data_IF_903937548165
#
_entry.id   IF_903937548165
#
_cell.length_a   1.000
_cell.length_b   1.000
_cell.length_c   1.000
_cell.angle_alpha   90.00
_cell.angle_beta   90.00
_cell.angle_gamma   90.00
#
_symmetry.space_group_name_H-M   'P 1'
#
loop_
_entity.id
_entity.type
_entity.pdbx_description
1 polymer ?
#
# COMPACT_ATOMS: atom_id res chain seq x y z
N UNK A 1 -3.29 21.90 -15.04
CA UNK A 1 -3.71 22.03 -13.42
C UNK A 1 -2.72 20.68 -13.15
N UNK A 2 -1.91 21.53 -11.39
CA UNK A 2 -1.11 20.84 -10.75
C UNK A 2 -1.62 20.64 -9.53
N UNK A 3 -1.79 19.55 -8.76
CA UNK A 3 -1.65 19.79 -7.16
C UNK A 3 -0.22 19.30 -6.57
N UNK A 4 -0.38 19.83 -5.52
CA UNK A 4 0.80 19.92 -4.33
C UNK A 4 0.68 19.38 -3.26
N UNK A 5 1.01 18.14 -3.35
CA UNK A 5 0.80 17.71 -1.78
C UNK A 5 1.98 17.78 -0.54
N UNK A 6 1.86 18.54 0.59
CA UNK A 6 2.75 18.90 1.63
C UNK A 6 2.59 17.70 2.74
N UNK A 7 4.05 17.49 3.05
CA UNK A 7 3.68 16.38 4.16
C UNK A 7 3.69 16.76 5.55
N UNK A 8 3.01 16.60 6.50
CA UNK A 8 2.21 16.93 7.60
C UNK A 8 3.69 16.42 8.41
N UNK A 9 4.20 17.22 9.69
CA UNK A 9 5.19 16.95 10.88
C UNK A 9 4.71 16.06 11.62
N UNK A 10 4.35 14.92 11.36
CA UNK A 10 4.10 14.03 12.60
C UNK A 10 5.50 13.16 12.81
N UNK A 11 5.50 12.42 13.91
CA UNK A 11 5.59 11.19 14.38
C UNK A 11 4.47 10.35 14.81
N UNK A 12 4.09 9.08 14.59
CA UNK A 12 3.75 8.15 14.42
C UNK A 12 4.28 6.90 14.64
N UNK A 13 5.42 6.88 15.11
CA UNK A 13 6.14 5.80 15.62
C UNK A 13 6.71 5.15 14.52
N UNK A 14 5.96 5.02 13.60
CA UNK A 14 6.10 4.56 12.34
C UNK A 14 6.57 5.61 10.86
N UNK A 15 6.57 6.59 11.75
CA UNK A 15 7.03 8.14 10.51
C UNK A 15 7.02 9.12 11.29
N UNK A 16 8.28 9.37 10.67
CA UNK A 16 9.06 10.45 11.34
C UNK A 16 9.46 11.47 10.75
N UNK A 17 8.61 12.43 10.34
CA UNK A 17 8.47 13.85 9.44
C UNK A 17 9.07 14.55 10.66
N UNK A 18 9.22 14.43 11.45
CA UNK A 18 9.41 15.82 12.47
C UNK A 18 10.65 16.93 12.03
N UNK A 19 11.70 16.03 11.15
CA UNK A 19 13.09 16.84 11.01
C UNK A 19 12.83 17.64 9.45
N UNK A 20 13.04 18.88 8.91
CA UNK A 20 13.32 19.31 7.83
C UNK A 20 14.19 18.58 7.05
N UNK A 21 15.17 17.97 7.33
CA UNK A 21 16.50 17.75 6.17
C UNK A 21 15.92 16.12 5.87
N UNK A 22 14.85 15.52 6.84
CA UNK A 22 14.69 14.17 6.25
C UNK A 22 13.61 14.56 5.30
N UNK A 23 12.40 15.33 4.92
CA UNK A 23 11.18 15.61 4.64
C UNK A 23 11.67 15.14 2.73
N UNK A 24 13.10 15.97 2.12
CA UNK A 24 13.18 15.71 0.88
C UNK A 24 13.82 14.77 0.48
N UNK A 25 14.40 13.60 1.87
CA UNK A 25 14.94 12.41 1.44
C UNK A 25 13.36 11.78 1.09
N UNK A 26 12.45 11.49 1.98
CA UNK A 26 11.30 11.08 1.55
C UNK A 26 10.43 11.31 0.49
N UNK A 27 10.46 12.97 0.15
CA UNK A 27 9.62 13.12 -0.94
C UNK A 27 10.60 12.87 -2.21
N UNK A 28 11.44 12.58 -2.31
CA UNK A 28 12.26 12.31 -3.29
C UNK A 28 12.17 10.44 -3.49
N UNK A 29 12.41 9.92 -2.41
CA UNK A 29 12.04 8.06 -2.60
C UNK A 29 10.76 8.02 -2.82
N UNK A 30 9.95 8.67 -2.52
CA UNK A 30 8.42 8.83 -2.79
C UNK A 30 8.28 8.63 -4.90
N UNK A 31 9.57 9.57 -5.59
CA UNK A 31 8.94 9.74 -6.73
C UNK A 31 9.55 8.38 -7.96
N UNK A 32 10.70 7.86 -7.12
CA UNK A 32 10.82 6.12 -8.22
C UNK A 32 9.50 5.44 -8.17
N UNK A 33 9.37 4.96 -6.56
CA UNK A 33 8.31 3.69 -6.32
C UNK A 33 7.00 4.13 -7.10
N UNK A 34 6.25 5.12 -7.34
CA UNK A 34 4.98 6.06 -7.81
C UNK A 34 5.44 6.19 -9.15
N UNK A 35 6.17 6.54 -9.87
CA UNK A 35 6.86 6.57 -11.35
C UNK A 35 7.01 5.29 -11.81
N UNK A 36 7.05 4.50 -11.54
CA UNK A 36 7.07 3.06 -11.85
C UNK A 36 5.54 2.53 -12.33
N UNK A 37 4.63 3.05 -11.55
CA UNK A 37 3.24 2.81 -11.91
C UNK A 37 2.10 3.56 -12.31
N UNK A 38 2.16 5.16 -12.23
CA UNK A 38 2.24 6.54 -12.80
C UNK A 38 2.94 7.02 -13.78
N UNK A 39 2.61 6.69 -15.13
CA UNK A 39 3.84 7.60 -16.31
C UNK A 39 2.86 8.85 -16.03
N UNK A 40 4.06 9.85 -15.55
CA UNK A 40 3.24 11.19 -15.35
C UNK A 40 2.62 12.12 -15.22
N UNK A 41 2.12 11.14 -14.05
CA UNK A 41 1.71 11.40 -12.53
C UNK A 41 2.01 12.78 -11.67
N UNK A 42 3.13 11.74 -11.22
CA UNK A 42 4.55 12.23 -10.55
C UNK A 42 5.54 13.26 -11.01
N UNK A 43 5.13 14.63 -10.78
CA UNK A 43 6.12 15.44 -11.38
C UNK A 43 7.49 15.44 -11.28
N UNK A 44 7.63 16.42 -10.00
CA UNK A 44 8.46 17.02 -9.16
C UNK A 44 8.60 17.43 -7.59
N UNK A 45 9.56 17.39 -7.04
CA UNK A 45 9.59 18.04 -5.64
C UNK A 45 10.24 19.23 -5.57
N UNK A 46 9.18 19.64 -5.09
CA UNK A 46 9.52 21.56 -5.09
C UNK A 46 10.17 21.95 -3.52
N UNK A 47 11.29 23.00 -3.32
CA UNK A 47 11.14 23.28 -2.29
C UNK A 47 10.43 24.59 -2.06
N UNK A 48 10.10 24.75 -0.92
CA UNK A 48 8.92 26.21 -0.51
C UNK A 48 10.23 27.01 0.11
N UNK A 49 10.37 28.07 -0.16
CA UNK A 49 11.65 28.80 0.00
C UNK A 49 10.72 30.64 0.82
N UNK A 50 11.65 31.38 0.75
CA UNK A 50 11.17 32.93 1.48
C UNK A 50 11.18 32.50 3.17
N UNK A 51 10.14 33.12 3.17
CA UNK A 51 9.63 33.38 5.19
C UNK A 51 8.30 33.09 4.96
N UNK A 52 8.03 32.15 6.46
CA UNK A 52 6.61 32.07 6.63
C UNK A 52 5.92 32.52 6.37
N UNK A 53 5.64 34.60 6.54
CA UNK A 53 4.63 35.16 5.79
C UNK A 53 4.69 35.20 4.27
N UNK A 54 5.65 35.08 3.61
CA UNK A 54 5.66 35.30 2.56
C UNK A 54 6.54 33.92 2.13
N UNK A 55 5.65 33.00 1.96
CA UNK A 55 6.58 31.85 1.50
C UNK A 55 6.20 31.59 -0.44
N UNK A 56 7.33 31.10 -0.96
CA UNK A 56 7.65 31.07 -2.33
C UNK A 56 7.95 29.81 -2.86
N UNK A 57 7.13 28.67 -3.83
CA UNK A 57 7.12 28.08 -4.38
C UNK A 57 8.18 27.94 -5.49
N UNK A 58 9.42 26.63 -5.47
CA UNK A 58 10.35 26.80 -6.44
C UNK A 58 11.32 28.07 -6.08
N UNK A 59 11.75 28.80 -4.98
CA UNK A 59 12.26 29.78 -5.28
C UNK A 59 13.34 29.14 -4.75
N UNK A 60 14.90 30.46 -5.00
CA UNK A 60 16.38 30.15 -4.43
C UNK A 60 16.35 30.35 -3.03
N UNK A 61 17.01 29.60 -2.71
CA UNK A 61 17.47 29.90 -1.29
C UNK A 61 16.98 28.52 -0.11
N UNK A 62 17.85 29.09 1.13
CA UNK A 62 17.14 27.66 2.11
C UNK A 62 15.49 27.23 2.40
N UNK A 63 15.22 25.77 2.01
CA UNK A 63 14.07 25.70 1.95
C UNK A 63 13.48 25.67 3.51
N UNK A 64 11.75 25.90 3.70
CA UNK A 64 10.94 26.43 5.10
C UNK A 64 10.74 24.85 4.65
N UNK A 65 9.94 24.45 3.35
CA UNK A 65 9.34 22.47 3.48
C UNK A 65 9.40 22.16 1.80
N UNK A 66 8.98 21.16 1.65
CA UNK A 66 8.84 20.36 0.62
C UNK A 66 7.58 20.06 0.11
N UNK A 67 7.29 19.72 -1.22
CA UNK A 67 5.83 19.82 -1.55
C UNK A 67 6.25 18.46 -2.78
N UNK A 68 5.16 18.14 -2.91
CA UNK A 68 5.43 17.06 -4.33
C UNK A 68 4.50 17.42 -5.04
N UNK A 69 5.13 18.04 -6.41
CA UNK A 69 4.02 18.27 -7.28
C UNK A 69 3.60 17.31 -8.23
N UNK A 70 2.67 16.80 -8.89
CA UNK A 70 1.38 16.08 -9.46
C UNK A 70 0.48 16.65 -10.38
N UNK A 71 0.06 16.12 -11.49
CA UNK A 71 -1.17 15.83 -12.36
C UNK A 71 -2.04 15.82 -11.67
N UNK A 72 -2.95 17.04 -11.31
CA UNK A 72 -4.72 17.09 -10.77
C UNK A 72 -5.13 16.26 -12.00
N UNK A 73 -6.19 15.16 -10.64
CA UNK A 73 -7.25 14.62 -11.50
C UNK A 73 -8.46 15.01 -10.82
N UNK A 74 -9.67 14.75 -11.77
CA UNK A 74 -11.08 15.10 -10.96
C UNK A 74 -11.20 13.44 -9.61
N UNK A 75 -11.23 14.42 -8.65
CA UNK A 75 -11.89 12.85 -7.66
C UNK A 75 -13.12 12.05 -7.95
N UNK A 76 -13.81 12.69 -8.55
CA UNK A 76 -15.05 12.02 -9.61
C UNK A 76 -14.64 10.57 -10.23
N UNK A 77 -13.39 10.48 -10.77
CA UNK A 77 -12.67 9.23 -11.09
C UNK A 77 -11.79 8.66 -10.47
N UNK A 78 -11.46 9.18 -9.15
CA UNK A 78 -10.65 7.79 -8.30
C UNK A 78 -12.13 6.63 -8.06
N UNK A 79 -11.20 5.35 -8.22
CA UNK A 79 -11.97 3.95 -8.39
C UNK A 79 -13.11 3.81 -7.10
N UNK A 80 -12.63 4.24 -6.18
CA UNK A 80 -13.78 4.90 -4.95
C UNK A 80 -14.58 5.11 -5.08
N UNK A 81 -14.46 6.70 -5.69
CA UNK A 81 -15.80 7.42 -6.09
C UNK A 81 -16.31 6.54 -7.11
N UNK A 82 -16.07 6.14 -8.27
CA UNK A 82 -16.80 5.29 -9.01
C UNK A 82 -17.47 4.14 -8.42
N UNK A 83 -17.35 3.61 -7.51
CA UNK A 83 -17.57 2.59 -6.67
C UNK A 83 -18.74 3.07 -6.33
N UNK A 84 -18.60 3.80 -5.64
CA UNK A 84 -19.86 4.47 -4.94
C UNK A 84 -20.81 4.81 -5.53
N UNK A 85 -20.88 5.21 -6.87
CA UNK A 85 -21.65 5.79 -7.92
C UNK A 85 -22.65 4.69 -8.38
N UNK A 86 -21.84 3.70 -8.71
CA UNK A 86 -21.89 2.05 -9.19
C UNK A 86 -21.94 2.46 -10.76
N UNK A 87 -20.41 3.07 -10.24
CA UNK A 87 -19.61 3.37 -11.87
C UNK A 87 -18.26 2.12 -11.85
N UNK A 88 -18.16 1.67 -11.21
CA UNK A 88 -17.21 0.58 -11.01
C UNK A 88 -17.42 -0.52 -11.97
N UNK A 89 -16.71 -0.94 -12.98
CA UNK A 89 -16.88 -2.22 -13.60
C UNK A 89 -15.41 -3.14 -13.58
N UNK A 90 -16.20 -4.14 -14.25
CA UNK A 90 -15.00 -5.58 -14.29
C UNK A 90 -14.03 -4.95 -14.76
N UNK A 91 -14.16 -4.28 -15.95
CA UNK A 91 -12.85 -4.00 -17.07
C UNK A 91 -11.77 -2.87 -15.81
N UNK A 92 -11.99 -2.48 -14.88
CA UNK A 92 -11.31 -1.22 -14.26
C UNK A 92 -10.04 -2.60 -13.57
N UNK A 93 -11.17 -3.45 -13.24
CA UNK A 93 -10.63 -4.62 -12.08
C UNK A 93 -9.50 -5.36 -12.85
N UNK A 94 -9.76 -5.69 -14.06
CA UNK A 94 -9.25 -6.04 -15.31
C UNK A 94 -7.41 -5.82 -15.30
N UNK A 95 -8.09 -4.45 -15.17
CA UNK A 95 -6.31 -3.39 -16.17
C UNK A 95 -5.87 -3.02 -14.46
N UNK A 96 -6.32 -3.31 -13.26
CA UNK A 96 -5.19 -3.22 -11.65
C UNK A 96 -5.04 -4.15 -11.87
N UNK A 97 -5.17 -5.77 -11.91
CA UNK A 97 -4.85 -7.25 -12.21
C UNK A 97 -3.59 -6.89 -13.02
N UNK A 98 -3.84 -6.64 -14.18
CA UNK A 98 -2.55 -6.53 -15.48
C UNK A 98 -1.31 -5.57 -15.04
N UNK A 99 -1.84 -4.12 -14.47
CA UNK A 99 -0.92 -3.56 -13.50
C UNK A 99 -0.03 -3.50 -12.34
N UNK A 100 -0.75 -4.58 -11.42
CA UNK A 100 -0.61 -4.47 -10.24
C UNK A 100 0.70 -6.11 -10.61
N UNK A 101 0.16 -6.71 -11.53
CA UNK A 101 1.24 -8.41 -12.33
C UNK A 101 2.71 -7.31 -12.74
N UNK A 102 1.95 -6.45 -13.39
CA UNK A 102 3.55 -6.10 -14.50
C UNK A 102 4.43 -5.17 -13.37
N UNK A 103 3.42 -4.47 -12.45
CA UNK A 103 4.69 -4.40 -10.87
C UNK A 103 5.44 -5.41 -10.51
N UNK A 104 4.66 -5.71 -10.12
CA UNK A 104 5.33 -7.18 -9.45
C UNK A 104 6.35 -7.60 -9.56
N UNK A 105 6.34 -8.15 -11.45
CA UNK A 105 7.42 -9.00 -11.97
C UNK A 105 8.33 -8.03 -12.57
N UNK A 106 8.36 -6.42 -12.44
CA UNK A 106 9.42 -5.54 -12.76
C UNK A 106 9.99 -5.21 -11.37
N UNK A 107 9.39 -5.15 -10.15
CA UNK A 107 9.70 -4.74 -8.92
C UNK A 107 10.87 -5.15 -8.20
N UNK A 108 12.24 -4.64 -8.30
CA UNK A 108 12.96 -4.39 -7.25
C UNK A 108 13.05 -5.82 -5.89
N UNK A 109 13.85 -6.56 -6.23
CA UNK A 109 14.04 -7.90 -5.36
C UNK A 109 14.56 -7.19 -3.88
N UNK A 110 13.73 -7.95 -3.07
CA UNK A 110 14.23 -7.75 -1.86
C UNK A 110 15.45 -8.78 -1.49
N UNK A 111 17.22 -8.42 -0.61
CA UNK A 111 18.39 -8.89 -1.11
C UNK A 111 17.86 -10.25 0.33
N UNK A 112 18.38 -11.38 0.08
CA UNK A 112 17.88 -12.65 0.93
C UNK A 112 18.35 -12.48 2.51
N UNK A 113 19.58 -11.78 2.53
CA UNK A 113 19.99 -11.40 3.82
C UNK A 113 19.19 -10.25 4.70
N UNK A 114 18.66 -9.62 4.02
CA UNK A 114 17.49 -8.45 4.50
C UNK A 114 16.42 -9.40 5.63
N UNK A 115 16.10 -8.30 6.81
CA UNK A 115 15.35 -8.99 7.73
C UNK A 115 13.60 -8.91 6.72
N UNK A 116 13.14 -8.05 6.27
CA UNK A 116 12.29 -8.06 5.32
C UNK A 116 11.99 -9.48 4.65
N UNK A 117 10.74 -9.81 4.16
CA UNK A 117 10.12 -11.35 4.13
C UNK A 117 10.65 -12.53 5.11
N UNK A 118 11.39 -12.22 6.17
CA UNK A 118 11.36 -13.65 6.83
C UNK A 118 10.09 -13.50 7.55
N UNK A 119 9.45 -14.51 7.86
CA UNK A 119 8.32 -15.18 8.53
C UNK A 119 7.97 -14.22 10.07
N UNK A 120 9.44 -13.81 10.60
CA UNK A 120 9.17 -13.38 11.99
C UNK A 120 9.06 -12.05 11.50
N UNK A 121 9.53 -10.91 10.45
CA UNK A 121 9.15 -9.78 9.71
C UNK A 121 7.70 -9.92 8.81
N UNK A 122 6.95 -10.91 8.45
CA UNK A 122 5.99 -10.89 8.09
C UNK A 122 4.82 -10.90 9.42
N UNK A 123 4.93 -11.10 10.66
CA UNK A 123 4.31 -11.80 11.40
C UNK A 123 4.23 -10.69 12.91
N UNK A 124 5.32 -9.77 12.80
CA UNK A 124 5.99 -8.79 13.57
C UNK A 124 4.79 -7.83 13.70
N UNK A 125 3.89 -7.15 12.42
CA UNK A 125 3.36 -6.13 12.35
C UNK A 125 1.99 -6.49 12.06
N UNK A 126 1.45 -7.89 12.10
CA UNK A 126 0.06 -8.75 12.37
C UNK A 126 0.08 -8.36 14.05
N UNK A 127 0.84 -8.69 15.02
CA UNK A 127 0.90 -8.72 16.43
C UNK A 127 1.07 -7.86 17.04
N UNK A 128 1.67 -6.56 15.79
CA UNK A 128 1.58 -5.14 16.50
C UNK A 128 -0.21 -4.55 16.56
N UNK A 129 -0.94 -4.81 15.21
CA UNK A 129 -2.09 -4.46 15.34
C UNK A 129 -3.14 -4.51 15.96
N UNK A 130 -3.14 -6.46 16.79
CA UNK A 130 -3.70 -6.95 17.53
C UNK A 130 -3.06 -6.08 19.00
N UNK A 131 -2.36 -5.43 19.24
CA UNK A 131 -1.73 -4.94 20.50
C UNK A 131 -2.30 -3.31 20.27
N UNK A 132 -2.12 -2.56 19.21
CA UNK A 132 -2.48 -1.50 18.71
C UNK A 132 -4.60 -1.08 18.70
N UNK A 133 -4.43 -2.14 18.02
CA UNK A 133 -6.24 -2.03 18.13
C UNK A 133 -7.09 -2.91 19.83
N UNK A 134 -6.71 -3.52 20.50
CA UNK A 134 -6.96 -3.69 21.65
C UNK A 134 -7.84 -2.53 22.35
N UNK A 135 -6.71 -1.50 23.11
CA UNK A 135 -6.98 -0.66 23.84
C UNK A 135 -8.46 0.47 23.47
N UNK A 136 -9.26 0.41 22.35
CA UNK A 136 -9.81 0.79 21.76
C UNK A 136 -11.02 0.13 22.03
N UNK A 137 -11.26 -0.89 22.20
CA UNK A 137 -11.80 -2.21 22.08
C UNK A 137 -12.44 -1.61 23.86
N UNK A 138 -14.08 -1.88 23.81
CA UNK A 138 -14.78 -1.97 25.59
C UNK A 138 -15.68 -3.04 25.48
N UNK A 139 -16.07 -3.44 24.52
CA UNK A 139 -17.19 -4.55 25.01
C UNK A 139 -17.10 -6.01 24.36
N UNK A 140 -17.84 -7.02 25.46
CA UNK A 140 -16.39 -8.30 25.97
C UNK A 140 -16.63 -8.97 24.44
N UNK A 141 -17.84 -9.00 23.59
CA UNK A 141 -18.22 -9.39 22.33
C UNK A 141 -17.21 -9.32 21.45
N UNK A 142 -16.37 -7.74 21.30
CA UNK A 142 -15.40 -7.43 20.35
C UNK A 142 -14.12 -7.99 20.77
N UNK A 143 -14.12 -8.09 21.82
CA UNK A 143 -12.40 -8.64 22.50
C UNK A 143 -12.40 -9.96 21.88
N UNK A 144 -13.44 -10.62 22.81
CA UNK A 144 -13.22 -12.23 22.26
C UNK A 144 -13.07 -12.23 21.13
N UNK A 145 -13.92 -11.53 20.12
CA UNK A 145 -13.60 -11.66 18.54
C UNK A 145 -12.22 -11.35 18.18
N UNK A 146 -11.62 -10.15 18.72
CA UNK A 146 -10.33 -9.96 18.62
C UNK A 146 -9.35 -11.32 19.12
N UNK A 147 -9.48 -11.76 20.47
CA UNK A 147 -8.96 -12.93 20.46
C UNK A 147 -9.42 -14.39 19.62
N UNK A 148 -10.01 -14.51 18.84
CA UNK A 148 -9.92 -15.45 18.40
C UNK A 148 -9.34 -15.23 17.03
N UNK A 149 -9.64 -14.07 16.46
CA UNK A 149 -8.73 -13.54 15.16
C UNK A 149 -7.10 -14.04 15.21
N UNK A 150 -6.64 -13.33 16.56
CA UNK A 150 -5.27 -13.55 16.89
C UNK A 150 -4.89 -15.11 17.41
N UNK A 151 -5.41 -15.85 17.61
CA UNK A 151 -5.21 -17.36 17.97
C UNK A 151 -5.45 -17.52 16.42
N UNK A 152 -6.08 -17.50 15.63
CA UNK A 152 -6.48 -18.20 14.14
C UNK A 152 -4.87 -17.39 13.21
N UNK A 153 -5.01 -16.34 13.48
CA UNK A 153 -3.48 -15.44 12.67
C UNK A 153 -2.44 -16.16 13.42
N UNK A 154 -1.98 -16.48 15.07
CA UNK A 154 -0.64 -17.44 14.94
C UNK A 154 -0.49 -18.86 14.37
N UNK A 155 -2.04 -19.58 14.57
CA UNK A 155 -2.06 -21.16 14.29
C UNK A 155 -1.66 -21.17 12.44
N UNK A 156 -2.04 -19.84 12.04
CA UNK A 156 -2.03 -20.02 10.37
C UNK A 156 -0.47 -19.73 9.66
N UNK A 157 0.02 -18.66 11.07
CA UNK A 157 1.61 -18.19 10.64
C UNK A 157 2.12 -19.48 11.10
N UNK A 158 1.63 -20.28 12.00
CA UNK A 158 2.75 -21.86 12.03
C UNK A 158 2.53 -22.85 11.13
N UNK A 159 1.52 -22.63 10.50
CA UNK A 159 1.20 -24.03 9.41
C UNK A 159 2.16 -23.10 7.86
N UNK A 160 1.83 -21.56 7.80
CA UNK A 160 2.32 -21.16 6.47
C UNK A 160 3.65 -20.98 6.78
N UNK A 161 4.61 -20.97 8.00
CA UNK A 161 5.74 -20.25 7.87
C UNK A 161 6.91 -21.03 6.77
N UNK A 162 6.92 -22.92 6.75
CA UNK A 162 7.62 -23.19 5.46
C UNK A 162 7.42 -22.20 4.20
N UNK A 163 6.27 -22.01 4.20
CA UNK A 163 6.18 -20.86 2.79
C UNK A 163 6.57 -19.85 2.72
N UNK A 164 6.52 -19.07 3.91
CA UNK A 164 6.90 -17.51 3.58
C UNK A 164 8.18 -18.05 3.54
N UNK A 165 9.02 -18.89 4.13
CA UNK A 165 10.66 -19.23 3.75
C UNK A 165 10.85 -19.44 2.58
N UNK A 166 9.99 -20.30 1.92
CA UNK A 166 10.20 -20.95 0.02
C UNK A 166 10.11 -19.51 -0.49
N UNK A 167 9.03 -18.76 -0.27
CA UNK A 167 8.69 -17.65 -1.00
C UNK A 167 10.07 -16.19 -1.06
N UNK A 168 10.55 -16.35 0.07
CA UNK A 168 11.47 -15.59 0.59
C UNK A 168 12.36 -16.18 -0.65
N UNK A 169 13.18 -17.34 -0.57
CA UNK A 169 14.29 -18.05 -1.26
C UNK A 169 13.55 -17.93 -2.78
N UNK A 170 12.16 -17.80 -3.42
CA UNK A 170 11.82 -17.49 -4.67
C UNK A 170 12.20 -16.57 -4.80
N UNK A 171 12.03 -15.47 -3.92
CA UNK A 171 12.19 -13.86 -4.74
C UNK A 171 10.76 -13.38 -5.06
N UNK A 172 9.38 -13.86 -4.21
CA UNK A 172 8.32 -13.41 -4.23
C UNK A 172 8.44 -12.08 -3.19
N UNK A 173 9.25 -12.24 -2.27
CA UNK A 173 9.75 -10.62 -1.41
C UNK A 173 10.35 -9.32 -2.54
N UNK A 174 9.47 -8.53 -2.73
CA UNK A 174 9.74 -7.03 -3.87
C UNK A 174 9.53 -5.86 -2.59
N UNK A 175 10.33 -4.57 -3.95
CA UNK A 175 9.98 -3.59 -3.62
C UNK A 175 8.31 -3.16 -3.76
N UNK A 176 6.96 -3.68 -3.19
CA UNK A 176 6.08 -3.58 -3.49
C UNK A 176 5.00 -2.49 -3.52
N UNK A 177 4.04 -1.85 -3.36
CA UNK A 177 3.34 -0.61 -3.60
C UNK A 177 2.79 -0.18 -1.87
N UNK A 178 2.83 -1.51 -1.13
CA UNK A 178 2.13 -1.75 0.21
C UNK A 178 0.58 -1.21 0.40
N UNK A 179 0.04 -0.65 -0.18
CA UNK A 179 -1.31 0.32 -0.12
C UNK A 179 -2.40 0.30 -1.08
N UNK A 180 -2.39 -0.46 -1.68
CA UNK A 180 -3.02 -1.23 -2.84
C UNK A 180 -4.65 -1.27 -2.42
N UNK A 181 -5.31 0.12 -2.68
CA UNK A 181 -7.00 -0.06 -2.87
C UNK A 181 -7.63 0.81 -3.75
N UNK A 182 -9.10 0.28 -3.67
CA UNK A 182 -9.52 1.64 -4.46
C UNK A 182 -9.72 2.89 -4.75
N UNK A 183 -9.44 3.78 -3.18
CA UNK A 183 -8.87 5.22 -3.11
C UNK A 183 -7.54 5.20 -3.58
N UNK A 184 -6.67 4.83 -3.78
CA UNK A 184 -5.49 4.66 -4.30
C UNK A 184 -5.70 4.44 -6.17
N UNK A 185 -6.29 4.64 -6.94
CA UNK A 185 -6.59 4.35 -8.22
C UNK A 185 -7.61 5.31 -8.88
N UNK A 186 -7.48 5.45 -9.46
CA UNK A 186 -7.81 6.71 -10.30
C UNK A 186 -8.00 6.66 -12.09
N UNK A 187 -8.79 6.86 -13.30
CA UNK A 187 -8.93 7.11 -14.20
C UNK A 187 -7.97 8.37 -14.50
N UNK A 188 -7.05 8.17 -15.91
CA UNK A 188 -6.34 9.15 -16.21
C UNK A 188 -6.22 8.74 -17.58
N UNK A 189 -6.92 10.16 -18.72
CA UNK A 189 -6.90 9.60 -20.03
C UNK A 189 -7.32 8.19 -20.38
N UNK A 190 -8.81 8.12 -19.58
CA UNK A 190 -9.31 6.79 -19.70
C UNK A 190 -8.13 4.97 -19.46
N UNK A 191 -7.63 5.54 -18.61
CA UNK A 191 -6.93 4.29 -18.22
C UNK A 191 -6.74 4.19 -16.99
N UNK A 192 -6.67 3.53 -16.08
CA UNK A 192 -6.63 2.50 -14.74
C UNK A 192 -5.07 3.46 -14.09
N UNK A 193 -5.08 3.86 -13.17
CA UNK A 193 -3.66 4.84 -12.66
C UNK A 193 -3.91 4.43 -11.42
N UNK A 194 -2.79 3.71 -10.96
CA UNK A 194 -2.68 3.20 -9.42
C UNK A 194 -1.56 4.06 -8.61
N UNK A 195 -1.60 5.07 -7.86
CA UNK A 195 -0.85 5.98 -7.05
C UNK A 195 -1.13 5.63 -5.66
N UNK A 196 0.25 6.79 -4.66
CA UNK A 196 0.28 6.95 -3.56
C UNK A 196 1.17 5.14 -2.74
N UNK A 197 2.14 5.08 -3.56
CA UNK A 197 2.69 4.00 -3.07
C UNK A 197 3.71 4.27 -1.93
N UNK A 198 3.68 3.31 -0.75
CA UNK A 198 4.72 3.77 0.34
C UNK A 198 6.33 4.06 -0.01
N UNK A 199 6.48 4.67 0.73
CA UNK A 199 7.64 5.02 0.61
C UNK A 199 8.97 5.34 1.92
N UNK A 200 7.68 5.78 3.01
CA UNK A 200 8.14 5.99 4.30
C UNK A 200 8.29 4.80 5.16
N UNK A 201 8.04 3.75 4.84
CA UNK A 201 8.28 2.40 5.92
C UNK A 201 8.42 1.27 4.98
N UNK A 202 10.09 0.82 4.92
CA UNK A 202 10.21 0.07 3.87
C UNK A 202 9.63 -1.90 4.58
N UNK A 203 9.25 -2.21 6.01
CA UNK A 203 8.34 -2.80 6.80
C UNK A 203 7.37 -3.28 5.80
N UNK A 204 6.70 -2.47 5.22
CA UNK A 204 5.66 -1.89 4.82
C UNK A 204 5.41 -2.39 2.79
N UNK A 205 6.42 -1.79 2.50
CA UNK A 205 6.71 -1.82 1.25
C UNK A 205 7.65 -3.26 0.39
N UNK A 206 8.31 -3.73 1.65
CA UNK A 206 9.36 -4.68 0.86
C UNK A 206 8.55 -6.48 1.75
N UNK A 207 8.13 -6.45 1.39
CA UNK A 207 7.01 -7.71 1.31
C UNK A 207 6.77 -8.85 0.27
N UNK A 208 5.89 -9.53 0.84
CA UNK A 208 5.40 -10.52 -0.35
C UNK A 208 4.41 -10.16 -1.50
N UNK A 209 4.03 -10.49 -2.72
CA UNK A 209 3.73 -9.45 -3.52
C UNK A 209 2.19 -9.78 -3.44
N UNK A 210 1.88 -11.11 -2.69
CA UNK A 210 0.67 -11.24 -2.26
C UNK A 210 0.08 -10.50 -0.89
N UNK A 211 0.75 -9.64 -0.16
CA UNK A 211 0.37 -8.70 0.62
C UNK A 211 -0.41 -7.29 0.00
N UNK A 212 -0.25 -7.21 -1.65
CA UNK A 212 -0.48 -5.89 -1.91
C UNK A 212 -1.87 -6.51 -2.73
N UNK A 213 -1.84 -7.45 -3.46
CA UNK A 213 -2.65 -8.31 -4.03
C UNK A 213 -3.78 -8.74 -2.70
N UNK A 214 -3.78 -8.79 -1.40
CA UNK A 214 -4.45 -8.83 -0.58
C UNK A 214 -5.21 -7.82 -0.10
N UNK A 215 -4.57 -6.65 -0.26
CA UNK A 215 -5.03 -5.74 0.05
C UNK A 215 -6.41 -5.11 -0.41
N UNK A 216 -6.13 -5.34 -1.97
CA UNK A 216 -7.23 -4.82 -3.16
C UNK A 216 -8.33 -5.88 -3.00
N UNK A 217 -7.77 -7.33 -2.67
CA UNK A 217 -9.01 -8.13 -2.55
C UNK A 217 -9.86 -7.84 -1.39
N UNK A 218 -9.27 -7.69 0.20
CA UNK A 218 -9.76 -7.18 1.22
C UNK A 218 -10.70 -6.18 1.08
N UNK A 219 -10.14 -5.10 -0.06
CA UNK A 219 -11.16 -3.72 0.21
C UNK A 219 -12.12 -3.86 -0.73
N UNK A 220 -12.14 -4.92 -1.57
CA UNK A 220 -13.22 -5.48 -2.56
C UNK A 220 -14.25 -5.86 -1.97
N UNK A 221 -14.02 -6.88 -0.78
CA UNK A 221 -14.60 -7.91 -0.09
C UNK A 221 -15.47 -6.97 1.07
N UNK A 222 -14.62 -6.10 1.74
CA UNK A 222 -15.46 -5.02 2.55
C UNK A 222 -16.39 -4.18 1.94
N UNK A 223 -16.41 -3.78 0.91
CA UNK A 223 -16.92 -3.03 -0.03
C UNK A 223 -18.48 -3.57 -0.56
N UNK A 224 -18.59 -4.86 -0.49
CA UNK A 224 -19.88 -6.00 -0.55
C UNK A 224 -19.40 -6.48 -2.18
N UNK A 225 -18.09 -6.27 -2.85
CA UNK A 225 -17.64 -6.73 -4.12
C UNK A 225 -16.86 -7.81 -4.28
N UNK A 226 -17.80 -8.81 -3.86
CA UNK A 226 -17.15 -10.04 -3.73
C UNK A 226 -16.82 -11.03 -4.95
N UNK A 227 -17.79 -10.57 -6.34
CA UNK A 227 -17.48 -11.43 -7.32
C UNK A 227 -16.37 -10.47 -7.96
N UNK A 228 -16.10 -8.96 -7.99
CA UNK A 228 -15.09 -8.59 -8.38
C UNK A 228 -13.53 -8.88 -7.64
N UNK A 229 -13.55 -8.90 -6.32
CA UNK A 229 -12.47 -9.69 -5.49
C UNK A 229 -12.44 -10.59 -6.05
N UNK A 230 -12.96 -12.14 -6.07
CA UNK A 230 -12.83 -12.99 -7.08
C UNK A 230 -12.21 -13.22 -8.43
N UNK A 231 -12.76 -11.96 -9.73
CA UNK A 231 -11.99 -11.94 -10.67
C UNK A 231 -10.85 -11.33 -10.63
N UNK A 232 -10.72 -10.19 -9.92
CA UNK A 232 -9.73 -9.53 -9.63
C UNK A 232 -8.36 -10.75 -9.34
N UNK A 233 -8.60 -11.81 -8.22
CA UNK A 233 -7.23 -13.26 -7.74
C UNK A 233 -7.14 -13.35 -9.05
N UNK A 234 -7.95 -14.52 -9.81
CA UNK A 234 -8.63 -14.92 -10.81
C UNK A 234 -7.89 -14.42 -12.10
N UNK A 235 -7.67 -13.33 -12.49
CA UNK A 235 -7.05 -12.55 -13.15
C UNK A 235 -5.35 -12.21 -12.63
N UNK A 236 -5.26 -12.07 -11.60
CA UNK A 236 -3.56 -12.22 -11.36
C UNK A 236 -2.97 -13.39 -11.68
N UNK A 237 -3.84 -14.22 -10.55
CA UNK A 237 -2.99 -16.02 -11.01
C UNK A 237 -2.72 -16.37 -12.33
N UNK A 238 -4.06 -15.80 -13.09
CA UNK A 238 -3.53 -16.29 -14.86
C UNK A 238 -2.09 -15.62 -15.38
N UNK A 239 -1.93 -14.13 -14.81
CA UNK A 239 -1.14 -12.87 -15.33
C UNK A 239 0.67 -13.82 -14.98
N UNK A 240 0.55 -14.24 -13.68
CA UNK A 240 1.51 -14.64 -12.90
C UNK A 240 1.85 -15.54 -12.85
N UNK A 241 1.08 -16.90 -12.99
CA UNK A 241 1.20 -18.58 -12.27
C UNK A 241 1.64 -18.23 -11.15
N UNK A 242 1.47 -17.44 -9.97
CA UNK A 242 1.64 -17.89 -8.36
C UNK A 242 0.70 -18.56 -7.96
N UNK A 243 0.23 -19.62 -8.29
CA UNK A 243 -1.19 -20.26 -7.70
C UNK A 243 -0.66 -20.77 -6.13
N UNK A 244 0.65 -20.98 -5.85
CA UNK A 244 1.28 -20.82 -4.80
C UNK A 244 0.92 -20.16 -3.20
N UNK A 245 0.96 -18.78 -3.98
CA UNK A 245 0.79 -17.90 -3.12
C UNK A 245 -0.39 -17.66 -2.50
N UNK A 246 -1.62 -18.38 -3.37
CA UNK A 246 -3.17 -18.31 -2.69
C UNK A 246 -3.15 -18.64 -1.55
N UNK A 247 -2.07 -19.84 -0.99
CA UNK A 247 -2.66 -19.89 0.58
C UNK A 247 -2.01 -18.73 1.82
N UNK A 248 -1.68 -17.87 0.86
CA UNK A 248 -1.18 -16.69 1.89
C UNK A 248 -2.38 -15.77 1.95
N UNK A 249 -3.06 -15.76 0.95
CA UNK A 249 -4.54 -14.73 0.62
C UNK A 249 -5.06 -14.33 1.65
N UNK A 250 -5.54 -15.38 2.52
CA UNK A 250 -6.49 -15.19 3.73
C UNK A 250 -5.40 -14.67 4.69
N UNK A 251 -4.18 -14.89 5.15
CA UNK A 251 -3.53 -14.58 6.07
C UNK A 251 -3.33 -12.75 5.64
N UNK A 252 -2.87 -12.50 4.68
CA UNK A 252 -2.59 -11.15 4.16
C UNK A 252 -4.04 -10.11 4.65
N UNK A 253 -5.05 -11.06 3.72
CA UNK A 253 -6.60 -10.33 3.62
C UNK A 253 -6.73 -9.71 5.25
N UNK A 254 -7.15 -10.86 6.20
CA UNK A 254 -6.69 -10.42 7.83
C UNK A 254 -5.66 -9.68 8.37
N UNK A 255 -5.01 -9.58 7.88
CA UNK A 255 -3.10 -8.81 8.27
C UNK A 255 -4.05 -7.09 7.84
N UNK A 256 -4.32 -7.26 6.56
CA UNK A 256 -4.34 -5.25 5.92
C UNK A 256 -6.00 -5.21 6.50
N UNK A 257 -6.80 -6.27 6.66
CA UNK A 257 -8.28 -5.61 7.20
C UNK A 257 -7.91 -5.33 8.96
N UNK A 258 -6.94 -6.03 9.80
CA UNK A 258 -6.46 -4.92 10.56
C UNK A 258 -5.77 -3.44 10.65
N UNK A 259 -4.84 -2.97 9.37
CA UNK A 259 -4.29 -2.12 9.37
C UNK A 259 -5.31 -1.20 9.09
N UNK A 260 -6.75 -1.57 8.35
CA UNK A 260 -7.84 -0.84 7.97
C UNK A 260 -8.12 -0.55 9.47
N UNK A 261 -8.66 -1.10 10.58
CA UNK A 261 -9.48 -0.92 11.14
C UNK A 261 -8.42 0.28 12.93
N UNK A 262 -7.75 0.31 12.70
CA UNK A 262 -6.57 1.14 13.54
C UNK A 262 -6.42 2.52 12.86
#
# INVERSE_FOLDING_TARGET
PYAHTLQTPVNLGFLHFTELSARPHFSNEELPPNQRLTEGLYLDVLPITGTPEAPVLGGEGPALEYVLKMRQFPQSQLLSTLQANSELTAAHIDEMAQQIARFHSQAPLVPQEHYQGTPEAVMDPVRQNFEQIRPFLSDKADLLQLDALQAWAEASFTRLKPLFEQRKTEGFIRECHGDIHLGNATIIDGKVVIFDCIEFNEPFRFTDVYADTAFLAMDLEDRGLKSLARRFVSQYLELTGDYQGLELLNFYKAYRALVRAK
#
